data_IF_349843914523
#
_entry.id   IF_349843914523
#
_cell.length_a   1.000
_cell.length_b   1.000
_cell.length_c   1.000
_cell.angle_alpha   90.00
_cell.angle_beta   90.00
_cell.angle_gamma   90.00
#
_symmetry.space_group_name_H-M   'P 1'
#
loop_
_entity.id
_entity.type
_entity.pdbx_description
1 polymer ?
#
# COMPACT_ATOMS: atom_id res chain seq x y z
N UNK A 1 49.12 -30.64 9.91
CA UNK A 1 48.68 -30.59 10.79
C UNK A 1 48.75 -28.66 10.75
N UNK A 2 49.34 -27.83 9.82
CA UNK A 2 49.33 -26.59 9.48
C UNK A 2 48.61 -26.32 8.63
N UNK A 3 47.68 -27.18 7.89
CA UNK A 3 46.94 -26.75 6.66
C UNK A 3 45.33 -26.28 7.30
N UNK A 4 44.71 -27.27 8.38
CA UNK A 4 43.71 -26.94 9.05
C UNK A 4 43.93 -25.45 9.87
N UNK A 5 44.92 -25.46 10.56
CA UNK A 5 44.76 -24.06 11.32
C UNK A 5 44.76 -23.08 10.06
N UNK A 6 45.68 -22.83 8.84
CA UNK A 6 45.33 -21.91 7.94
C UNK A 6 43.45 -21.60 7.70
N UNK A 7 43.07 -22.90 6.82
CA UNK A 7 41.35 -22.46 6.89
C UNK A 7 40.80 -22.04 7.78
N UNK A 8 40.54 -22.38 8.94
CA UNK A 8 40.14 -21.94 10.15
C UNK A 8 40.71 -20.34 10.31
N UNK A 9 41.73 -20.15 10.19
CA UNK A 9 41.83 -18.22 9.95
C UNK A 9 41.59 -17.71 9.06
N UNK A 10 41.21 -18.21 8.19
CA UNK A 10 40.85 -17.56 6.92
C UNK A 10 39.25 -17.34 6.52
N UNK A 11 38.74 -18.26 7.22
CA UNK A 11 36.71 -18.53 7.98
C UNK A 11 36.75 -17.84 8.71
N UNK A 12 37.39 -17.39 9.93
CA UNK A 12 37.76 -16.33 11.04
C UNK A 12 37.84 -14.61 9.99
N UNK A 13 38.99 -14.67 9.05
CA UNK A 13 38.28 -13.57 8.84
C UNK A 13 37.62 -12.82 7.99
N UNK A 14 36.84 -13.89 7.00
CA UNK A 14 35.82 -13.43 6.28
C UNK A 14 34.33 -13.69 7.20
N UNK A 15 34.21 -14.15 8.19
CA UNK A 15 33.14 -14.11 9.08
C UNK A 15 33.20 -12.62 10.07
N UNK A 16 34.25 -11.91 9.98
CA UNK A 16 34.62 -10.79 10.97
C UNK A 16 34.22 -9.48 9.59
N UNK A 17 35.08 -9.73 8.50
CA UNK A 17 33.92 -8.79 7.21
C UNK A 17 32.95 -8.84 7.09
N UNK A 18 32.29 -10.21 6.93
CA UNK A 18 30.89 -9.88 6.79
C UNK A 18 29.95 -9.08 8.15
N UNK A 19 30.19 -9.37 9.24
CA UNK A 19 29.72 -8.73 10.02
C UNK A 19 30.15 -7.05 10.29
N UNK A 20 30.99 -6.69 9.53
CA UNK A 20 31.75 -5.03 10.02
C UNK A 20 30.83 -4.58 8.75
N UNK A 21 30.45 -5.27 7.52
CA UNK A 21 30.05 -5.06 6.42
C UNK A 21 28.08 -4.51 6.26
N UNK A 22 27.51 -5.73 7.85
CA UNK A 22 26.48 -5.21 8.33
C UNK A 22 26.56 -3.91 9.10
N UNK A 23 27.37 -4.08 10.11
CA UNK A 23 27.23 -2.47 10.97
C UNK A 23 27.47 -1.63 9.79
N UNK A 24 28.31 -1.21 8.82
CA UNK A 24 28.71 0.03 8.24
C UNK A 24 27.29 0.29 6.90
N UNK A 25 26.59 -0.66 6.92
CA UNK A 25 24.86 -0.39 5.79
C UNK A 25 24.17 0.41 7.23
N UNK A 26 24.11 0.20 8.55
CA UNK A 26 23.05 0.52 9.60
C UNK A 26 23.63 2.14 9.83
N UNK A 27 24.97 2.20 9.53
CA UNK A 27 25.68 3.18 10.20
C UNK A 27 25.82 4.05 9.06
N UNK A 28 25.00 3.91 8.23
CA UNK A 28 24.89 5.39 6.95
C UNK A 28 23.36 5.24 6.83
N UNK A 29 22.62 4.54 7.60
CA UNK A 29 21.25 5.49 8.09
C UNK A 29 21.36 6.40 8.94
N UNK A 30 22.32 6.70 9.77
CA UNK A 30 22.32 7.65 10.81
C UNK A 30 23.15 8.97 10.63
N UNK A 31 23.32 9.29 9.71
CA UNK A 31 23.64 10.52 8.64
C UNK A 31 22.63 11.14 7.92
N UNK A 32 21.73 11.35 8.76
CA UNK A 32 20.92 13.03 7.84
C UNK A 32 19.95 13.15 9.14
N UNK A 33 20.58 13.73 10.36
CA UNK A 33 19.90 14.27 11.72
C UNK A 33 19.76 15.77 11.35
N UNK A 34 19.53 16.01 9.80
CA UNK A 34 18.44 17.14 9.84
C UNK A 34 17.21 16.56 9.45
N UNK A 35 16.38 16.92 10.47
CA UNK A 35 14.85 16.70 10.34
C UNK A 35 14.22 17.95 9.66
N UNK A 36 14.40 17.63 8.01
CA UNK A 36 14.28 18.51 7.52
C UNK A 36 12.79 18.96 7.96
N UNK A 37 11.73 19.95 7.85
CA UNK A 37 11.17 20.46 8.92
C UNK A 37 9.55 19.90 8.21
N UNK A 38 8.80 19.10 8.73
CA UNK A 38 7.83 18.78 8.01
C UNK A 38 6.97 20.09 7.67
N UNK A 39 6.36 19.83 6.22
CA UNK A 39 5.98 21.16 5.42
C UNK A 39 4.65 21.09 5.58
N UNK A 40 3.72 20.61 7.00
CA UNK A 40 2.59 21.01 8.06
C UNK A 40 2.43 20.67 9.00
N UNK A 41 1.59 21.92 9.28
CA UNK A 41 1.39 22.37 10.66
C UNK A 41 0.62 21.11 11.42
N UNK A 42 1.23 21.03 12.58
CA UNK A 42 0.24 19.96 13.80
C UNK A 42 -0.96 20.52 14.17
N UNK A 43 -1.57 19.13 13.76
CA UNK A 43 -3.05 19.25 13.63
C UNK A 43 -3.66 18.46 14.71
N UNK A 44 -4.80 19.42 15.36
CA UNK A 44 -5.61 18.55 16.51
C UNK A 44 -6.34 17.36 15.82
N UNK A 45 -6.94 16.50 16.74
CA UNK A 45 -7.04 14.96 16.42
C UNK A 45 -8.46 15.09 15.65
N UNK A 46 -9.11 15.79 15.75
CA UNK A 46 -10.81 16.20 15.57
C UNK A 46 -10.88 17.57 14.37
N UNK A 47 -9.64 18.15 14.24
CA UNK A 47 -10.02 18.68 12.87
C UNK A 47 -9.70 18.00 11.56
N UNK A 48 -10.68 18.23 10.81
CA UNK A 48 -10.93 17.15 9.56
C UNK A 48 -10.30 18.15 8.33
N UNK A 49 -10.39 19.40 8.84
CA UNK A 49 -9.90 20.51 7.55
C UNK A 49 -8.31 20.44 7.28
N UNK A 50 -8.01 20.72 8.94
CA UNK A 50 -6.43 20.63 8.93
C UNK A 50 -5.95 19.32 8.57
N UNK A 51 -6.84 18.26 8.95
CA UNK A 51 -5.84 16.94 8.49
C UNK A 51 -5.96 16.56 6.96
N UNK A 52 -6.83 17.03 6.74
CA UNK A 52 -7.31 17.06 4.42
C UNK A 52 -6.43 17.64 4.17
N UNK A 53 -5.75 18.95 4.21
CA UNK A 53 -4.27 19.82 4.21
C UNK A 53 -2.77 19.44 3.94
N UNK A 54 -3.01 18.50 5.18
CA UNK A 54 -1.61 17.95 5.76
C UNK A 54 -1.50 16.11 4.79
N UNK A 55 -2.56 15.74 4.95
CA UNK A 55 -3.04 14.69 3.90
C UNK A 55 -2.07 15.02 2.58
N UNK A 56 -2.76 15.71 1.67
CA UNK A 56 -2.19 16.07 0.83
C UNK A 56 -0.85 15.87 0.43
N UNK A 57 0.04 17.14 1.32
CA UNK A 57 1.10 17.07 1.58
C UNK A 57 2.14 15.88 2.09
N UNK A 58 1.32 15.43 3.17
CA UNK A 58 1.99 13.92 3.60
C UNK A 58 2.04 12.64 1.82
N UNK A 59 1.32 12.61 1.20
CA UNK A 59 1.41 11.95 0.08
C UNK A 59 2.52 12.34 -1.24
N UNK A 60 2.93 13.89 -1.31
CA UNK A 60 3.90 14.41 -1.57
C UNK A 60 5.12 13.77 -1.10
N UNK A 61 5.21 13.22 0.35
CA UNK A 61 6.48 12.92 1.20
C UNK A 61 6.19 11.76 0.81
N UNK A 62 5.45 10.86 0.39
CA UNK A 62 5.29 8.93 0.02
C UNK A 62 6.03 8.91 -0.93
N UNK A 63 5.21 9.95 -1.85
CA UNK A 63 6.18 10.03 -3.53
C UNK A 63 7.63 10.17 -3.34
N UNK A 64 8.06 11.34 -2.65
CA UNK A 64 9.59 11.41 -2.83
C UNK A 64 10.28 10.21 -1.95
N UNK A 65 9.78 9.37 -1.77
CA UNK A 65 10.36 8.38 -0.67
C UNK A 65 10.82 8.51 0.49
N UNK A 66 10.07 9.86 0.98
CA UNK A 66 11.09 10.16 2.22
C UNK A 66 10.78 9.84 3.61
N UNK A 67 12.00 8.99 4.48
CA UNK A 67 12.28 8.38 4.92
C UNK A 67 12.25 6.62 4.71
N UNK A 68 12.07 6.75 3.70
CA UNK A 68 12.23 4.95 3.24
C UNK A 68 11.15 4.90 2.53
N UNK A 69 9.95 5.92 2.77
CA UNK A 69 8.65 5.19 2.34
C UNK A 69 8.73 4.71 0.98
N UNK A 70 7.20 3.95 0.75
CA UNK A 70 7.43 3.57 -0.99
C UNK A 70 6.47 4.54 -1.51
N UNK A 71 6.61 4.57 -2.68
CA UNK A 71 5.95 5.67 -3.59
C UNK A 71 4.80 5.13 -3.72
N UNK A 72 3.76 6.06 -3.93
CA UNK A 72 2.46 5.33 -3.82
C UNK A 72 1.49 6.20 -5.05
N UNK A 73 1.83 6.95 -5.93
CA UNK A 73 1.45 6.70 -7.10
C UNK A 73 2.70 7.19 -8.43
N UNK A 74 3.21 5.93 -9.04
CA UNK A 74 1.95 4.64 -8.95
C UNK A 74 2.16 3.61 -8.55
N UNK A 75 1.36 3.11 -7.67
CA UNK A 75 1.45 1.30 -6.78
C UNK A 75 1.59 0.49 -8.14
N UNK A 76 2.52 -0.31 -7.69
CA UNK A 76 2.72 -1.45 -8.85
C UNK A 76 2.12 -3.33 -7.44
N UNK A 77 1.43 -3.73 -7.90
CA UNK A 77 0.76 -4.90 -7.76
C UNK A 77 0.54 -6.19 -8.58
N UNK A 78 1.55 -6.94 -7.69
CA UNK A 78 2.03 -8.06 -8.35
C UNK A 78 0.96 -8.81 -9.53
N UNK A 79 0.05 -9.36 -8.23
CA UNK A 79 -1.22 -10.15 -9.21
C UNK A 79 -2.54 -10.11 -7.90
N UNK A 80 -3.53 -9.87 -8.92
CA UNK A 80 -4.85 -10.25 -8.07
C UNK A 80 -5.58 -11.33 -8.32
N UNK A 81 -5.97 -12.75 -8.07
CA UNK A 81 -6.44 -13.92 -8.49
C UNK A 81 -7.86 -13.77 -7.72
N UNK A 82 -8.62 -14.44 -8.68
CA UNK A 82 -10.44 -14.38 -8.50
C UNK A 82 -10.29 -16.21 -9.21
N UNK A 83 -10.73 -16.81 -8.10
CA UNK A 83 -11.34 -18.44 -8.32
C UNK A 83 -12.62 -18.37 -8.11
N UNK A 84 -14.11 -19.02 -9.55
CA UNK A 84 -14.62 -19.31 -9.70
C UNK A 84 -14.95 -21.19 -9.42
N UNK A 85 -14.83 -21.39 -8.55
CA UNK A 85 -14.51 -23.40 -8.85
C UNK A 85 -15.82 -24.03 -9.22
N UNK A 86 -17.29 -23.08 -8.55
CA UNK A 86 -18.27 -23.92 -9.59
C UNK A 86 -18.68 -23.91 -10.77
N UNK A 87 -18.14 -22.71 -11.70
CA UNK A 87 -18.30 -22.71 -12.90
C UNK A 87 -16.72 -22.71 -13.31
N UNK A 88 -16.13 -23.69 -13.09
CA UNK A 88 -14.91 -23.84 -13.31
C UNK A 88 -13.90 -22.92 -13.85
N UNK A 89 -14.11 -21.65 -13.84
CA UNK A 89 -13.37 -20.39 -14.30
C UNK A 89 -12.13 -20.06 -13.37
N UNK A 90 -11.61 -19.17 -13.47
CA UNK A 90 -10.72 -18.60 -13.11
C UNK A 90 -9.75 -17.24 -13.56
N UNK A 91 -9.72 -16.23 -13.13
CA UNK A 91 -8.94 -14.78 -13.23
C UNK A 91 -8.17 -14.03 -12.54
N UNK A 92 -6.88 -14.22 -13.09
CA UNK A 92 -5.58 -13.70 -12.96
C UNK A 92 -5.38 -12.33 -13.18
N UNK A 93 -5.35 -11.10 -12.68
CA UNK A 93 -4.69 -9.85 -13.23
C UNK A 93 -3.29 -9.56 -12.54
N UNK A 94 -1.92 -9.26 -13.26
CA UNK A 94 -1.00 -8.90 -13.02
C UNK A 94 -0.48 -8.01 -13.79
N UNK A 95 0.82 -7.62 -13.00
CA UNK A 95 1.64 -6.60 -13.25
C UNK A 95 0.60 -5.05 -13.29
N UNK A 96 -0.02 -5.45 -12.25
CA UNK A 96 -1.37 -4.37 -12.13
C UNK A 96 -0.63 -2.83 -11.73
N UNK A 97 -1.02 -1.91 -12.26
CA UNK A 97 -0.20 -0.35 -12.11
C UNK A 97 -1.64 0.51 -11.43
N UNK A 98 -1.58 1.09 -10.42
CA UNK A 98 -2.76 1.64 -9.47
C UNK A 98 -1.91 3.63 -9.79
N UNK A 99 -3.06 4.10 -10.15
CA UNK A 99 -2.35 5.44 -10.58
C UNK A 99 -3.99 6.55 -9.37
N UNK A 100 -4.00 7.70 -8.96
CA UNK A 100 -4.95 7.95 -8.42
C UNK A 100 -4.68 8.24 -7.25
N UNK A 101 -3.89 7.41 -6.52
CA UNK A 101 -4.09 7.36 -4.74
C UNK A 101 -3.55 8.69 -3.94
N UNK A 102 -2.57 9.34 -5.28
CA UNK A 102 -2.03 10.71 -4.59
C UNK A 102 -3.21 11.61 -4.25
N UNK A 103 -4.52 11.26 -4.89
CA UNK A 103 -5.67 12.24 -4.73
C UNK A 103 -6.85 12.02 -3.96
N UNK A 104 -6.47 10.70 -2.91
CA UNK A 104 -7.23 10.22 -2.03
C UNK A 104 -7.55 11.49 -1.25
N UNK A 105 -9.02 11.53 -0.56
CA UNK A 105 -9.62 12.25 0.35
C UNK A 105 -9.67 11.58 1.43
N UNK A 106 -9.32 12.50 2.81
CA UNK A 106 -10.14 12.16 3.75
C UNK A 106 -11.17 13.11 4.12
N UNK A 107 -12.38 11.85 4.34
CA UNK A 107 -13.88 12.07 4.40
C UNK A 107 -14.06 12.36 5.86
N UNK A 108 -13.53 11.54 6.75
CA UNK A 108 -13.81 11.47 8.51
C UNK A 108 -12.91 10.71 8.78
N UNK A 109 -12.62 11.10 10.19
CA UNK A 109 -11.98 10.04 10.98
C UNK A 109 -12.50 10.49 12.42
N UNK A 110 -12.54 9.19 12.68
CA UNK A 110 -13.02 8.69 14.23
C UNK A 110 -12.24 8.49 14.90
N UNK A 111 -11.44 9.08 16.12
CA UNK A 111 -10.37 9.30 17.30
C UNK A 111 -10.92 8.79 18.80
N UNK A 112 -10.89 7.88 19.30
CA UNK A 112 -10.84 7.70 20.59
C UNK A 112 -9.18 7.39 21.22
N UNK A 113 -9.19 8.67 22.58
CA UNK A 113 -7.83 8.92 22.86
C UNK A 113 -7.84 7.18 23.76
N UNK A 114 -8.52 6.63 24.35
CA UNK A 114 -8.07 6.19 25.12
C UNK A 114 -8.02 4.10 24.67
N UNK A 115 -7.61 4.31 23.26
CA UNK A 115 -7.20 2.84 22.58
C UNK A 115 -8.03 1.97 22.11
N UNK A 116 -9.21 2.59 22.65
CA UNK A 116 -10.79 1.21 21.93
C UNK A 116 -10.62 1.26 20.56
N UNK A 117 -9.90 2.03 19.53
CA UNK A 117 -10.22 1.69 18.19
C UNK A 117 -10.52 2.86 17.30
N UNK A 118 -9.24 3.39 16.24
CA UNK A 118 -9.59 4.53 15.38
C UNK A 118 -9.85 4.76 14.46
N UNK A 119 -10.72 4.81 13.95
CA UNK A 119 -10.82 4.58 12.32
C UNK A 119 -10.93 5.93 11.36
N UNK A 120 -10.56 5.79 10.01
CA UNK A 120 -10.31 7.31 8.93
C UNK A 120 -10.98 6.53 8.07
N UNK A 121 -12.11 7.50 7.15
CA UNK A 121 -12.83 7.18 6.14
C UNK A 121 -12.47 7.62 4.48
N UNK A 122 -11.47 7.23 4.20
CA UNK A 122 -10.94 8.17 2.63
C UNK A 122 -11.78 7.97 1.48
N UNK A 123 -11.82 8.61 0.33
CA UNK A 123 -12.48 8.37 -0.49
C UNK A 123 -11.46 8.62 -1.81
N UNK A 124 -11.39 7.62 -2.67
CA UNK A 124 -10.51 7.59 -4.03
C UNK A 124 -11.45 7.44 -5.20
N UNK A 125 -10.44 7.64 -6.06
CA UNK A 125 -11.12 7.84 -7.56
C UNK A 125 -9.09 7.30 -7.89
N UNK A 126 -9.58 5.74 -8.71
CA UNK A 126 -8.03 4.88 -9.08
C UNK A 126 -8.42 4.96 -10.66
N UNK A 127 -7.21 4.67 -11.06
CA UNK A 127 -7.18 4.59 -12.80
C UNK A 127 -6.18 3.60 -12.46
N UNK A 128 -6.61 1.98 -13.11
CA UNK A 128 -5.97 0.53 -13.44
C UNK A 128 -5.85 0.30 -14.26
N UNK A 129 -4.87 -0.18 -14.58
CA UNK A 129 -4.36 -1.12 -15.93
C UNK A 129 -3.20 -2.44 -15.32
N UNK A 130 -3.43 -3.39 -16.16
CA UNK A 130 -2.69 -4.64 -16.22
C UNK A 130 -3.13 -5.69 -17.18
N UNK A 131 -2.41 -6.91 -16.94
CA UNK A 131 -2.56 -7.76 -17.47
C UNK A 131 -3.71 -9.13 -17.43
N UNK A 132 -4.80 -9.25 -17.95
CA UNK A 132 -6.07 -10.16 -17.75
C UNK A 132 -6.08 -11.24 -17.88
N UNK A 133 -5.46 -12.38 -17.48
CA UNK A 133 -5.62 -14.17 -17.94
C UNK A 133 -7.00 -14.50 -17.50
N UNK A 134 -7.58 -15.18 -18.42
CA UNK A 134 -9.17 -16.05 -17.51
C UNK A 134 -8.38 -17.15 -18.27
N UNK A 135 -9.14 -18.54 -17.38
CA UNK A 135 -8.86 -19.67 -17.53
C UNK A 135 -10.34 -20.28 -17.75
N UNK A 136 -10.30 -21.08 -18.26
CA UNK A 136 -11.99 -21.90 -18.23
C UNK A 136 -11.60 -23.47 -19.06
N UNK A 137 -12.59 -24.45 -17.74
CA UNK A 137 -11.86 -25.61 -18.04
C UNK A 137 -11.81 -26.43 -19.50
N UNK A 138 -13.03 -25.83 -20.27
CA UNK A 138 -13.60 -26.39 -21.46
C UNK A 138 -12.34 -25.82 -22.41
N UNK A 139 -11.33 -25.06 -22.27
CA UNK A 139 -10.29 -24.29 -22.73
C UNK A 139 -8.94 -24.61 -22.42
N UNK A 140 -8.19 -24.94 -23.55
CA UNK A 140 -7.19 -26.01 -23.29
C UNK A 140 -5.95 -24.68 -22.96
N UNK A 141 -6.51 -23.77 -24.15
CA UNK A 141 -5.42 -22.25 -23.69
C UNK A 141 -5.99 -21.25 -22.95
N UNK A 142 -5.13 -20.61 -21.92
CA UNK A 142 -5.89 -19.56 -21.37
C UNK A 142 -6.06 -18.48 -22.01
N UNK A 143 -6.97 -17.28 -21.67
CA UNK A 143 -7.25 -16.17 -22.77
C UNK A 143 -6.53 -14.94 -21.94
N UNK A 144 -6.45 -14.55 -22.96
CA UNK A 144 -5.28 -13.43 -22.47
C UNK A 144 -6.33 -11.96 -23.25
N UNK A 145 -6.54 -10.90 -22.19
CA UNK A 145 -6.41 -9.15 -22.56
C UNK A 145 -5.32 -8.67 -21.80
N UNK A 146 -5.49 -7.21 -21.93
CA UNK A 146 -5.00 -5.94 -21.27
C UNK A 146 -6.34 -5.65 -21.21
N UNK A 147 -6.23 -5.02 -19.67
CA UNK A 147 -7.56 -4.44 -18.82
C UNK A 147 -7.17 -3.33 -18.11
N UNK A 148 -7.70 -2.32 -18.49
CA UNK A 148 -8.02 -0.95 -18.08
C UNK A 148 -9.38 -0.74 -17.31
N UNK A 149 -9.11 -0.46 -16.45
CA UNK A 149 -10.37 -0.30 -15.28
C UNK A 149 -10.18 1.16 -14.35
N UNK A 150 -11.68 2.10 -14.09
CA UNK A 150 -11.40 3.11 -13.83
C UNK A 150 -12.55 2.36 -12.45
N UNK A 151 -11.65 3.06 -11.15
CA UNK A 151 -12.80 3.00 -10.07
C UNK A 151 -12.93 4.29 -9.24
N UNK A 152 -14.28 4.58 -9.29
CA UNK A 152 -14.76 5.99 -9.22
C UNK A 152 -15.63 6.03 -7.57
N UNK A 153 -15.03 6.80 -7.06
CA UNK A 153 -15.54 7.40 -5.64
C UNK A 153 -15.72 6.16 -4.70
N UNK A 154 -14.87 4.89 -4.49
CA UNK A 154 -14.23 4.13 -3.60
C UNK A 154 -13.93 4.95 -2.96
N UNK A 155 -14.72 4.21 -1.35
CA UNK A 155 -14.71 4.53 -0.04
C UNK A 155 -14.23 3.36 0.96
N UNK A 156 -12.70 3.65 1.51
CA UNK A 156 -12.25 3.01 2.28
C UNK A 156 -12.13 3.52 3.61
N UNK A 157 -12.81 2.46 4.46
CA UNK A 157 -13.08 2.59 5.55
C UNK A 157 -11.63 1.62 6.52
N UNK A 158 -10.88 2.35 7.03
CA UNK A 158 -9.65 1.84 7.53
C UNK A 158 -9.92 1.89 8.87
N UNK A 159 -9.83 1.22 9.90
CA UNK A 159 -9.80 0.73 11.55
C UNK A 159 -8.96 0.02 12.22
N UNK A 160 -7.70 1.08 13.02
CA UNK A 160 -6.66 0.45 13.81
C UNK A 160 -6.61 1.05 15.00
N UNK A 161 -6.17 0.30 15.84
CA UNK A 161 -5.33 0.84 17.27
C UNK A 161 -4.19 1.73 17.10
N UNK A 162 -3.83 2.32 18.17
CA UNK A 162 -2.83 3.19 18.08
C UNK A 162 -1.90 2.89 20.13
N UNK A 163 -1.07 3.61 20.03
CA UNK A 163 -0.39 3.53 21.46
C UNK A 163 0.42 4.61 21.66
N UNK A 164 0.78 5.73 22.16
CA UNK A 164 1.62 6.76 22.30
C UNK A 164 2.93 6.28 23.77
N UNK A 165 4.09 6.05 22.76
CA UNK A 165 5.46 5.21 23.37
C UNK A 165 6.36 6.37 23.38
N UNK A 166 6.84 6.44 24.45
CA UNK A 166 8.37 7.19 24.70
C UNK A 166 9.12 6.51 24.23
N UNK A 167 10.26 7.12 23.22
CA UNK A 167 11.29 6.23 22.74
C UNK A 167 12.77 6.71 23.50
N UNK A 168 14.01 6.15 23.34
CA UNK A 168 15.33 6.48 23.89
C UNK A 168 15.23 7.59 24.16
N UNK A 169 14.88 8.75 23.09
CA UNK A 169 15.46 9.58 22.68
C UNK A 169 14.72 10.82 23.75
N UNK A 170 13.50 10.30 24.62
CA UNK A 170 12.73 11.55 25.26
C UNK A 170 11.71 11.80 24.69
N UNK A 171 11.39 12.05 23.08
CA UNK A 171 10.31 11.72 22.53
C UNK A 171 9.51 11.14 22.40
N UNK A 172 7.79 11.63 21.96
CA UNK A 172 6.90 10.52 22.14
C UNK A 172 6.37 10.56 20.69
N UNK A 173 6.12 9.27 20.51
CA UNK A 173 5.93 8.84 18.99
C UNK A 173 4.79 7.77 19.00
N UNK A 174 3.42 7.92 18.16
CA UNK A 174 2.64 6.71 17.60
C UNK A 174 3.30 5.33 17.31
N UNK A 175 2.76 5.02 18.03
CA UNK A 175 2.78 3.30 17.26
C UNK A 175 1.46 2.71 16.31
N UNK A 176 1.43 2.72 15.39
CA UNK A 176 0.12 2.10 14.83
C UNK A 176 0.20 0.53 14.67
N UNK A 177 -0.81 -0.18 15.19
CA UNK A 177 -1.23 -1.22 14.85
C UNK A 177 -1.33 -2.09 13.84
N UNK A 178 -1.73 -3.42 13.74
CA UNK A 178 -2.52 -3.75 13.03
C UNK A 178 -3.73 -3.45 12.23
N UNK A 179 -3.66 -2.66 10.82
CA UNK A 179 -5.26 -2.05 10.48
C UNK A 179 -5.82 -3.10 9.65
N UNK A 180 -7.51 -2.99 10.02
CA UNK A 180 -8.27 -3.33 9.29
C UNK A 180 -9.10 -3.05 8.18
N UNK A 181 -8.92 -2.59 6.61
CA UNK A 181 -9.42 -2.53 5.93
C UNK A 181 -10.90 -2.77 5.65
N UNK A 182 -11.83 -1.82 5.42
CA UNK A 182 -13.21 -2.22 4.43
C UNK A 182 -13.91 -1.36 3.53
N UNK A 183 -13.92 -2.21 2.65
CA UNK A 183 -13.73 -0.83 1.16
C UNK A 183 -15.82 -0.91 1.45
N UNK A 184 -15.99 0.17 0.40
CA UNK A 184 -17.10 0.28 -0.11
C UNK A 184 -17.65 0.75 -1.46
N UNK A 185 -17.85 0.10 -2.51
CA UNK A 185 -17.93 0.66 -4.08
C UNK A 185 -19.19 1.39 -3.95
N UNK A 186 -19.04 2.59 -4.17
CA UNK A 186 -20.38 3.09 -4.29
C UNK A 186 -20.99 3.54 -6.17
N UNK A 187 -20.04 2.94 -7.12
CA UNK A 187 -20.44 2.59 -8.35
C UNK A 187 -19.92 1.18 -8.86
N UNK A 188 -20.31 0.17 -9.66
CA UNK A 188 -19.63 -0.53 -10.12
C UNK A 188 -18.68 0.08 -10.79
N UNK A 189 -17.25 -0.77 -11.04
CA UNK A 189 -16.35 -0.39 -11.61
C UNK A 189 -16.22 0.04 -13.19
N UNK A 190 -15.67 1.09 -14.02
CA UNK A 190 -15.59 0.48 -15.32
C UNK A 190 -14.35 0.02 -15.71
N UNK A 191 -14.82 -0.67 -17.09
CA UNK A 191 -13.59 -1.24 -17.37
C UNK A 191 -13.55 -1.32 -19.37
N UNK A 192 -12.27 -1.35 -19.73
CA UNK A 192 -12.33 -1.54 -20.89
C UNK A 192 -10.70 -2.34 -21.16
N UNK A 193 -11.23 -3.54 -21.82
CA UNK A 193 -9.77 -4.52 -22.41
C UNK A 193 -9.75 -4.04 -23.97
N UNK A 194 -8.24 -4.49 -24.19
CA UNK A 194 -7.61 -4.04 -25.22
C UNK A 194 -6.68 -5.63 -25.77
N UNK A 195 -6.60 -5.88 -27.00
CA UNK A 195 -7.37 -5.40 -28.29
C UNK A 195 -8.75 -5.67 -28.58
N UNK A 196 -9.65 -4.75 -28.54
CA UNK A 196 -11.15 -4.58 -28.97
C UNK A 196 -11.16 -6.49 -29.71
N UNK A 197 -10.70 -6.34 -30.49
CA UNK A 197 -11.33 -7.12 -32.37
C UNK A 197 -10.89 -8.39 -31.81
N UNK A 198 -9.69 -8.87 -30.70
CA UNK A 198 -9.41 -10.71 -30.52
C UNK A 198 -10.38 -11.19 -30.22
N UNK A 199 -10.53 -12.53 -30.65
CA UNK A 199 -11.50 -13.25 -29.99
C UNK A 199 -11.34 -13.99 -28.94
N UNK A 200 -10.36 -13.93 -27.75
CA UNK A 200 -10.03 -14.23 -26.49
C UNK A 200 -10.80 -12.87 -25.91
N UNK A 201 -10.34 -11.30 -26.03
CA UNK A 201 -10.98 -9.90 -25.28
C UNK A 201 -12.56 -10.27 -25.45
N UNK A 202 -13.61 -10.67 -26.97
CA UNK A 202 -14.49 -10.76 -26.64
C UNK A 202 -15.30 -11.92 -26.05
N UNK A 203 -14.47 -13.18 -25.44
CA UNK A 203 -14.72 -14.12 -24.63
C UNK A 203 -14.75 -13.13 -23.14
N UNK A 204 -13.74 -12.58 -22.81
CA UNK A 204 -13.55 -12.35 -21.46
C UNK A 204 -14.61 -11.10 -21.20
N UNK A 205 -14.45 -10.03 -22.33
CA UNK A 205 -15.91 -9.29 -22.13
C UNK A 205 -17.16 -9.55 -21.70
N UNK A 206 -17.60 -10.70 -22.77
CA UNK A 206 -18.77 -10.85 -21.93
C UNK A 206 -18.99 -12.19 -21.31
N UNK A 207 -17.75 -12.39 -20.60
CA UNK A 207 -17.45 -13.44 -19.36
C UNK A 207 -17.79 -12.12 -18.19
N UNK A 208 -17.02 -10.79 -18.10
CA UNK A 208 -17.04 -9.96 -17.25
C UNK A 208 -18.47 -9.27 -17.07
N UNK A 209 -19.17 -9.13 -18.31
CA UNK A 209 -20.28 -7.89 -18.52
C UNK A 209 -21.22 -8.71 -17.76
N UNK A 210 -21.42 -10.44 -18.15
CA UNK A 210 -22.31 -10.91 -17.39
C UNK A 210 -22.22 -11.24 -15.68
N UNK A 211 -20.62 -11.21 -15.33
CA UNK A 211 -20.38 -11.67 -13.85
C UNK A 211 -19.77 -10.24 -13.25
N UNK A 212 -20.36 -9.46 -13.42
CA UNK A 212 -19.81 -8.14 -12.93
C UNK A 212 -19.69 -8.32 -11.35
N UNK A 213 -19.65 -9.19 -10.80
CA UNK A 213 -18.93 -9.30 -9.31
C UNK A 213 -17.36 -9.42 -9.24
N UNK A 214 -17.04 -10.03 -10.50
CA UNK A 214 -15.44 -10.29 -10.73
C UNK A 214 -14.89 -9.04 -11.00
N UNK A 215 -15.33 -8.17 -11.28
CA UNK A 215 -15.16 -6.78 -11.63
C UNK A 215 -14.97 -6.21 -10.34
N UNK A 216 -16.33 -6.26 -9.87
CA UNK A 216 -16.24 -5.10 -8.27
C UNK A 216 -15.56 -6.09 -7.48
N UNK A 217 -14.85 -7.49 -7.26
CA UNK A 217 -14.24 -7.90 -6.64
C UNK A 217 -12.50 -7.24 -6.37
N UNK A 218 -12.54 -7.38 -8.24
CA UNK A 218 -10.62 -7.15 -8.35
C UNK A 218 -10.54 -5.68 -7.64
N UNK A 219 -11.77 -4.98 -8.21
CA UNK A 219 -11.56 -3.31 -7.91
C UNK A 219 -11.30 -3.36 -5.92
N UNK A 220 -12.28 -3.82 -5.31
CA UNK A 220 -12.28 -4.52 -3.45
C UNK A 220 -10.80 -4.60 -3.61
N UNK A 221 -9.99 -5.90 -3.84
CA UNK A 221 -8.64 -6.04 -3.77
C UNK A 221 -7.53 -5.39 -4.16
N UNK A 222 -7.74 -4.81 -5.13
CA UNK A 222 -6.50 -3.58 -5.85
C UNK A 222 -6.56 -2.55 -4.67
N UNK A 223 -8.15 -1.78 -4.19
CA UNK A 223 -7.80 -1.00 -3.47
C UNK A 223 -7.55 -0.87 -2.13
N UNK A 224 -7.56 -2.55 -1.76
CA UNK A 224 -7.31 -3.13 -0.18
C UNK A 224 -5.77 -2.44 -0.34
N UNK A 225 -5.09 -3.76 -1.70
CA UNK A 225 -3.81 -3.56 -1.31
C UNK A 225 -3.37 -2.24 -1.51
N UNK A 226 -3.60 -1.70 -2.49
CA UNK A 226 -2.75 -0.17 -2.47
C UNK A 226 -3.10 0.80 -0.97
N UNK A 227 -4.52 0.95 -0.64
CA UNK A 227 -4.60 1.30 0.71
C UNK A 227 -3.67 0.81 2.39
N UNK A 228 -3.03 -0.62 1.77
CA UNK A 228 -2.05 -1.09 2.85
C UNK A 228 -0.99 -0.41 2.82
N UNK A 229 -0.59 -0.64 1.52
CA UNK A 229 1.29 0.61 1.12
C UNK A 229 1.04 1.77 1.59
N UNK A 230 -0.24 2.95 1.99
CA UNK A 230 -0.28 3.77 2.45
C UNK A 230 -0.07 3.88 3.66
N UNK A 231 -1.08 2.44 4.55
CA UNK A 231 -0.93 2.70 5.80
C UNK A 231 0.51 2.25 6.12
N UNK A 232 1.38 1.44 5.45
CA UNK A 232 2.14 0.99 6.31
C UNK A 232 3.65 2.50 5.93
N UNK A 233 2.89 3.22 5.20
CA UNK A 233 4.10 4.55 4.63
C UNK A 233 3.50 5.58 6.38
N UNK A 234 2.44 5.47 6.15
CA UNK A 234 1.79 6.25 7.84
C UNK A 234 2.43 5.65 8.87
N UNK A 235 2.52 4.05 9.26
CA UNK A 235 3.03 3.64 10.41
C UNK A 235 4.92 3.58 10.49
N UNK A 236 5.13 3.88 8.85
CA UNK A 236 6.64 4.17 9.13
C UNK A 236 7.12 5.34 9.39
N UNK A 237 6.28 6.19 9.05
CA UNK A 237 6.13 8.00 9.39
C UNK A 237 5.90 8.09 10.46
N UNK A 238 4.58 7.57 11.20
CA UNK A 238 4.82 7.67 13.03
C UNK A 238 5.48 7.21 13.74
N UNK A 239 6.35 5.99 13.51
CA UNK A 239 7.56 5.54 14.26
C UNK A 239 8.81 6.21 13.91
N UNK A 240 8.99 7.03 12.70
CA UNK A 240 10.41 8.03 12.82
C UNK A 240 10.13 9.24 12.83
N UNK A 241 9.26 9.88 12.93
CA UNK A 241 8.67 11.47 13.45
C UNK A 241 8.07 11.93 14.49
N UNK A 242 8.66 12.37 15.57
CA UNK A 242 7.64 12.63 16.78
C UNK A 242 6.50 13.40 16.71
N UNK A 243 5.59 12.72 17.33
CA UNK A 243 3.97 13.21 17.19
C UNK A 243 4.08 14.82 17.34
N UNK A 244 4.63 15.71 18.11
CA UNK A 244 4.81 16.68 18.39
C UNK A 244 4.78 17.77 16.87
N UNK A 245 5.11 17.23 15.78
CA UNK A 245 5.50 18.23 14.76
C UNK A 245 4.27 17.45 13.79
N UNK A 246 3.00 16.61 13.98
CA UNK A 246 1.83 16.29 12.93
C UNK A 246 0.91 16.68 13.74
N UNK A 247 0.84 15.69 15.32
CA UNK A 247 -0.58 15.87 15.81
C UNK A 247 0.59 17.10 17.15
N UNK A 248 -1.23 17.91 17.20
CA UNK A 248 -1.12 18.39 18.75
C UNK A 248 -2.24 17.63 19.71
N UNK A 249 -1.24 16.98 20.58
CA UNK A 249 -1.77 16.48 21.93
C UNK A 249 -1.98 17.61 23.19
N UNK A 250 -3.26 17.80 22.98
CA UNK A 250 -3.73 19.09 23.62
C UNK A 250 -3.53 20.25 23.59
#
# INVERSE_FOLDING_TARGET
MSYLRFVVSVLAMNYIFLCAGQNLLERRREVSTTTTPIPFPPCRADDIDCLRRGLRTFFNLMDSGHYGMTPVDPIYINSVAIALPEQQLSFLLRKVIVTGISWTKLVDKRFHENGIKNGVLFSSDLHVTGDLVMAKADIYEPLFAHMTMDIQGVQTNITYSWDVGKKKDNEYYISLGQERIAIRNGRLPTFFLQPRASADTKIIDKTLQLKTSIVDHFSEEITAAAMRIVMDNIRLFAHTVPVKYYYKLF
#
